data_IF_078091015934
#
_entry.id   IF_078091015934
#
_cell.length_a   1.000
_cell.length_b   1.000
_cell.length_c   1.000
_cell.angle_alpha   90.00
_cell.angle_beta   90.00
_cell.angle_gamma   90.00
#
_symmetry.space_group_name_H-M   'P 1'
#
loop_
_entity.id
_entity.type
_entity.pdbx_description
1 polymer ?
#
# COMPACT_ATOMS: atom_id res chain seq x y z
N UNK A 1 2.15 26.68 -3.40
CA UNK A 1 2.28 25.75 -2.88
C UNK A 1 4.01 24.97 -3.53
N UNK A 2 4.73 24.20 -2.40
CA UNK A 2 6.13 23.53 -2.54
C UNK A 2 5.68 22.75 -3.60
N UNK A 3 6.56 21.81 -4.53
CA UNK A 3 5.73 21.21 -5.62
C UNK A 3 7.49 20.59 -5.83
N UNK A 4 7.54 19.59 -5.05
CA UNK A 4 9.30 18.29 -5.56
C UNK A 4 9.50 18.38 -6.68
N UNK A 5 10.67 18.60 -7.04
CA UNK A 5 11.04 18.48 -8.14
C UNK A 5 11.77 16.80 -8.32
N UNK A 6 11.25 16.38 -9.94
CA UNK A 6 11.35 15.14 -10.42
C UNK A 6 12.77 14.33 -9.78
N UNK A 7 13.67 14.94 -9.33
CA UNK A 7 15.03 14.56 -9.31
C UNK A 7 15.11 13.77 -7.86
N UNK A 8 13.98 14.28 -7.48
CA UNK A 8 14.34 14.08 -5.48
C UNK A 8 12.79 12.91 -5.62
N UNK A 9 11.90 12.48 -6.50
CA UNK A 9 11.16 11.64 -6.65
C UNK A 9 11.33 10.47 -7.09
N UNK A 10 12.18 10.67 -8.41
CA UNK A 10 13.23 9.25 -8.49
C UNK A 10 13.82 8.65 -7.14
N UNK A 11 14.74 9.66 -6.41
CA UNK A 11 15.17 9.20 -5.11
C UNK A 11 14.17 8.18 -4.05
N UNK A 12 13.56 9.10 -4.06
CA UNK A 12 12.16 8.23 -3.02
C UNK A 12 11.67 6.99 -3.87
N UNK A 13 11.43 6.54 -5.05
CA UNK A 13 11.08 5.33 -5.88
C UNK A 13 12.21 4.61 -5.73
N UNK A 14 13.34 5.03 -5.64
CA UNK A 14 14.33 3.79 -5.08
C UNK A 14 14.46 3.08 -4.12
N UNK A 15 14.17 4.49 -3.03
CA UNK A 15 13.97 4.30 -1.67
C UNK A 15 13.10 3.21 -1.43
N UNK A 16 11.58 3.31 -2.00
CA UNK A 16 10.52 2.52 -1.86
C UNK A 16 10.66 1.42 -2.70
N UNK A 17 11.82 1.26 -3.57
CA UNK A 17 11.62 -0.48 -4.23
C UNK A 17 12.24 -1.24 -2.84
N UNK A 18 13.87 -0.78 -2.68
CA UNK A 18 14.59 -1.22 -1.98
C UNK A 18 13.86 -1.84 -0.52
N UNK A 19 13.35 -1.08 -0.17
CA UNK A 19 12.48 -1.55 1.44
C UNK A 19 11.39 -2.23 1.43
N UNK A 20 11.10 -3.09 0.18
CA UNK A 20 9.71 -4.07 -0.51
C UNK A 20 9.98 -5.02 0.38
N UNK A 21 8.80 -5.60 1.38
CA UNK A 21 8.89 -6.49 1.83
C UNK A 21 8.30 -8.12 1.06
N UNK A 22 7.26 -7.01 0.36
CA UNK A 22 6.58 -8.50 -0.80
C UNK A 22 6.59 -8.10 -2.14
N UNK A 23 6.87 -8.94 -3.44
CA UNK A 23 7.45 -9.18 -4.37
C UNK A 23 6.13 -8.82 -5.57
N UNK A 24 4.72 -9.16 -4.95
CA UNK A 24 3.75 -9.09 -5.79
C UNK A 24 2.76 -8.88 -4.47
N UNK A 25 1.81 -7.57 -5.17
CA UNK A 25 1.04 -6.70 -4.88
C UNK A 25 -0.28 -6.05 -5.87
N UNK A 26 -1.30 -6.43 -5.35
CA UNK A 26 -2.27 -5.96 -6.51
C UNK A 26 -3.36 -4.49 -6.04
N UNK A 27 -2.38 -4.01 -5.19
CA UNK A 27 -2.14 -2.66 -4.68
C UNK A 27 -1.32 -1.26 -5.46
N UNK A 28 -0.45 -1.96 -5.68
CA UNK A 28 0.73 -1.06 -5.78
C UNK A 28 1.15 -1.88 -7.75
N UNK A 29 0.81 -3.15 -7.77
CA UNK A 29 1.27 -3.25 -9.21
C UNK A 29 2.45 -3.91 -9.09
N UNK A 30 3.23 -4.26 -7.89
CA UNK A 30 4.62 -4.90 -7.96
C UNK A 30 6.05 -3.45 -7.51
N UNK A 31 5.03 -2.27 -7.89
CA UNK A 31 5.90 -1.34 -7.31
C UNK A 31 6.65 -0.79 -6.48
N UNK A 32 5.74 -0.57 -5.70
CA UNK A 32 5.87 -0.78 -3.88
C UNK A 32 5.28 0.73 -3.53
N UNK A 33 4.82 1.67 -4.97
CA UNK A 33 4.10 2.83 -4.19
C UNK A 33 2.73 2.97 -4.81
N UNK A 34 1.39 3.51 -4.42
CA UNK A 34 0.36 3.42 -5.29
C UNK A 34 0.51 4.73 -6.18
N UNK A 35 0.96 6.18 -5.94
CA UNK A 35 1.05 7.17 -6.75
C UNK A 35 1.62 8.43 -6.60
N UNK A 36 1.45 9.38 -6.58
CA UNK A 36 2.35 10.92 -6.20
C UNK A 36 1.20 11.82 -5.96
N UNK A 37 1.05 12.48 -4.65
CA UNK A 37 0.43 13.79 -4.28
C UNK A 37 0.35 14.66 -4.94
N UNK A 38 -0.73 15.95 -5.17
CA UNK A 38 -0.55 16.92 -5.78
C UNK A 38 0.79 18.12 -5.66
N UNK A 39 1.45 17.49 -4.66
CA UNK A 39 2.86 18.22 -4.14
C UNK A 39 4.32 17.41 -4.73
N UNK A 40 3.84 16.43 -5.67
CA UNK A 40 5.13 15.49 -6.23
C UNK A 40 5.64 14.69 -5.35
N UNK A 41 4.53 14.47 -4.10
CA UNK A 41 5.09 13.47 -2.39
C UNK A 41 4.84 12.05 -2.91
N UNK A 42 5.76 11.16 -2.90
CA UNK A 42 5.41 9.48 -3.52
C UNK A 42 4.05 8.56 -1.79
N UNK A 43 3.39 8.26 -2.29
CA UNK A 43 2.55 7.94 -1.37
C UNK A 43 3.00 6.05 -1.71
N UNK A 44 3.66 5.71 -0.38
CA UNK A 44 3.92 4.15 -0.16
C UNK A 44 2.90 3.14 0.32
N UNK A 45 3.33 2.14 -0.35
CA UNK A 45 1.61 1.27 0.10
C UNK A 45 2.41 0.22 1.03
N UNK A 46 1.35 0.90 1.75
CA UNK A 46 1.41 0.09 3.31
C UNK A 46 1.40 -1.25 3.30
N UNK A 47 1.54 -2.10 2.34
CA UNK A 47 1.37 -3.39 2.79
C UNK A 47 2.66 -4.54 2.17
N UNK A 48 3.17 -3.23 1.28
CA UNK A 48 3.82 -4.21 0.19
C UNK A 48 5.81 -3.07 0.42
N UNK A 49 5.81 -2.45 0.93
CA UNK A 49 6.85 -1.51 1.52
C UNK A 49 6.68 -1.59 2.99
N UNK A 50 8.04 -1.67 3.62
CA UNK A 50 8.41 -0.90 5.26
C UNK A 50 8.31 0.67 5.23
N UNK A 51 7.41 0.79 6.00
CA UNK A 51 6.72 2.32 6.07
C UNK A 51 7.99 2.60 6.48
N UNK A 52 8.41 2.03 7.90
CA UNK A 52 9.66 2.51 8.71
C UNK A 52 10.56 2.75 8.25
N UNK A 53 11.22 1.34 7.25
CA UNK A 53 12.64 1.76 7.10
C UNK A 53 12.91 3.22 5.97
N UNK A 54 11.89 2.59 5.32
CA UNK A 54 11.35 3.60 3.94
C UNK A 54 11.71 5.10 4.61
N UNK A 55 10.81 5.37 5.54
CA UNK A 55 10.63 6.86 6.28
C UNK A 55 11.67 7.47 6.50
N UNK A 56 12.90 6.43 7.22
CA UNK A 56 14.56 6.66 7.99
C UNK A 56 15.49 7.14 6.72
N UNK A 57 15.41 5.99 5.51
CA UNK A 57 16.56 6.88 4.46
C UNK A 57 15.70 7.66 3.53
N UNK A 58 14.49 8.39 3.58
CA UNK A 58 13.80 8.89 3.04
C UNK A 58 14.34 10.47 4.46
N UNK A 59 14.67 10.48 5.22
CA UNK A 59 15.27 11.77 6.07
C UNK A 59 16.33 11.40 5.98
N UNK A 60 17.17 10.40 5.90
CA UNK A 60 18.58 10.34 5.58
C UNK A 60 18.73 11.18 4.19
N UNK A 61 18.29 11.00 3.21
CA UNK A 61 18.56 11.55 2.06
C UNK A 61 18.22 13.48 2.45
N UNK A 62 16.78 13.70 3.13
CA UNK A 62 16.50 14.81 2.95
C UNK A 62 17.73 15.87 3.98
N UNK A 63 18.12 14.92 5.11
CA UNK A 63 18.98 15.42 5.64
C UNK A 63 20.69 16.09 5.07
N UNK A 64 20.58 15.07 3.70
CA UNK A 64 22.16 15.46 2.73
C UNK A 64 21.71 16.39 1.92
N UNK A 65 20.71 17.06 1.56
CA UNK A 65 19.79 17.69 0.49
C UNK A 65 19.48 19.36 1.19
N UNK A 66 19.99 20.19 1.12
CA UNK A 66 20.19 21.36 2.11
C UNK A 66 18.74 22.11 0.98
N UNK A 67 18.54 21.95 0.27
CA UNK A 67 17.15 22.96 -0.27
C UNK A 67 15.85 22.46 -0.18
N UNK A 68 16.31 20.57 -0.03
CA UNK A 68 14.81 20.44 1.11
C UNK A 68 14.79 20.65 2.38
N UNK A 69 16.14 20.77 3.28
CA UNK A 69 15.85 21.37 4.22
C UNK A 69 15.18 22.05 4.61
N UNK A 70 15.34 23.19 3.30
CA UNK A 70 14.75 24.75 4.01
C UNK A 70 13.08 24.48 3.79
N UNK A 71 12.66 23.78 2.56
CA UNK A 71 11.26 23.44 2.66
C UNK A 71 10.39 22.53 3.99
N UNK A 72 11.44 21.63 4.46
CA UNK A 72 10.63 20.80 5.14
C UNK A 72 11.23 20.39 7.02
N UNK A 73 11.72 21.91 6.73
CA UNK A 73 12.30 22.23 8.26
C UNK A 73 11.16 22.87 8.95
N UNK A 74 10.44 23.58 8.16
CA UNK A 74 9.03 24.13 8.82
C UNK A 74 7.83 22.95 9.46
N UNK A 75 7.99 21.89 8.24
CA UNK A 75 7.63 21.06 9.02
C UNK A 75 7.77 19.82 9.90
N UNK A 76 9.02 20.07 10.13
CA UNK A 76 9.86 19.48 11.15
C UNK A 76 10.02 19.86 12.44
N UNK A 77 9.91 21.28 12.46
CA UNK A 77 9.67 22.25 13.69
C UNK A 77 8.73 22.40 14.34
N UNK A 78 7.10 21.83 13.37
CA UNK A 78 5.88 22.08 14.32
C UNK A 78 5.38 21.03 14.13
N UNK A 79 6.07 19.75 14.34
CA UNK A 79 5.53 18.05 14.85
C UNK A 79 5.84 17.67 16.26
N UNK A 80 6.19 17.94 17.11
CA UNK A 80 6.41 17.38 18.18
C UNK A 80 4.70 17.52 19.22
N UNK A 81 3.97 17.06 17.90
CA UNK A 81 2.58 16.76 18.42
C UNK A 81 2.22 15.00 18.20
N UNK A 82 1.76 14.35 18.63
CA UNK A 82 1.69 12.75 18.54
C UNK A 82 0.61 13.09 18.03
N UNK A 83 1.20 11.96 16.43
CA UNK A 83 0.20 11.93 15.82
C UNK A 83 -0.02 10.01 16.18
N UNK A 84 -1.32 10.20 17.01
CA UNK A 84 -1.85 9.15 17.58
C UNK A 84 -2.22 8.07 16.23
N UNK A 85 -1.62 7.21 16.54
CA UNK A 85 -2.23 5.87 15.54
C UNK A 85 -3.43 6.47 15.41
N UNK A 86 -4.32 6.18 14.41
CA UNK A 86 -5.95 6.08 14.51
C UNK A 86 -5.38 4.88 14.60
N UNK A 87 -5.61 3.91 15.73
CA UNK A 87 -6.23 2.75 16.05
C UNK A 87 -7.54 2.24 14.92
N UNK A 88 -7.03 1.94 13.83
CA UNK A 88 -7.68 0.73 12.69
C UNK A 88 -8.59 -0.16 13.95
N UNK A 89 -9.51 0.03 14.37
CA UNK A 89 -10.63 -0.11 14.67
C UNK A 89 -10.72 -1.85 13.44
N UNK A 90 -9.97 -2.77 14.37
CA UNK A 90 -10.17 -4.08 13.82
C UNK A 90 -11.96 -4.48 13.69
N UNK A 91 -12.53 -3.92 12.65
CA UNK A 91 -13.91 -4.21 12.32
C UNK A 91 -13.74 -5.87 12.40
N UNK A 92 -14.31 -6.85 13.20
CA UNK A 92 -14.01 -8.05 13.26
C UNK A 92 -15.26 -8.48 12.21
N UNK A 93 -14.67 -9.23 11.01
CA UNK A 93 -14.85 -9.86 9.99
C UNK A 93 -15.73 -10.78 10.39
N UNK A 94 -17.20 -10.82 10.50
CA UNK A 94 -18.00 -11.86 10.82
C UNK A 94 -17.56 -12.91 9.79
N UNK A 95 -17.42 -14.00 10.63
CA UNK A 95 -17.28 -15.44 10.56
C UNK A 95 -18.59 -15.44 9.72
N UNK A 96 -19.15 -15.27 8.43
CA UNK A 96 -19.72 -16.47 7.96
C UNK A 96 -19.08 -17.74 7.20
N UNK A 97 -18.78 -18.60 7.98
CA UNK A 97 -18.61 -19.95 7.63
C UNK A 97 -20.02 -20.43 7.51
N UNK A 98 -20.16 -20.37 6.09
CA UNK A 98 -20.81 -20.98 5.47
C UNK A 98 -20.69 -22.46 5.71
N UNK A 99 -20.90 -23.52 6.26
CA UNK A 99 -20.13 -24.63 6.16
C UNK A 99 -20.97 -25.08 4.40
N UNK A 100 -19.30 -25.23 3.73
CA UNK A 100 -19.40 -25.90 2.81
C UNK A 100 -20.08 -27.24 2.43
N UNK A 101 -21.02 -27.71 2.24
CA UNK A 101 -21.36 -28.99 2.10
C UNK A 101 -20.51 -29.59 1.52
N UNK A 102 -19.96 -30.75 2.43
CA UNK A 102 -18.84 -31.61 1.74
C UNK A 102 -19.79 -32.71 1.07
N UNK A 103 -20.62 -32.49 -0.18
CA UNK A 103 -20.75 -33.33 -1.17
C UNK A 103 -19.69 -32.73 -2.66
N UNK A 104 -18.36 -33.02 -2.91
CA UNK A 104 -18.08 -33.15 -3.79
C UNK A 104 -18.61 -34.27 -4.84
N UNK A 105 -19.71 -33.59 -6.14
CA UNK A 105 -20.20 -34.77 -6.97
C UNK A 105 -19.27 -35.42 -7.37
N UNK A 106 -19.22 -36.69 -7.20
CA UNK A 106 -18.07 -37.65 -8.00
C UNK A 106 -18.57 -37.78 -9.56
N UNK A 107 -17.55 -37.11 -10.04
CA UNK A 107 -17.87 -37.33 -11.96
C UNK A 107 -18.10 -38.62 -12.34
N UNK A 108 -19.12 -38.86 -12.60
CA UNK A 108 -19.55 -39.96 -13.26
C UNK A 108 -19.76 -39.88 -14.96
N UNK A 109 -18.73 -40.07 -15.95
CA UNK A 109 -18.83 -39.87 -17.14
C UNK A 109 -20.20 -40.89 -17.70
N UNK A 110 -21.11 -39.68 -18.51
CA UNK A 110 -22.02 -39.37 -18.81
C UNK A 110 -23.39 -38.66 -17.93
N UNK A 111 -23.41 -38.45 -16.55
CA UNK A 111 -24.33 -37.31 -16.21
C UNK A 111 -24.48 -35.48 -16.41
N UNK A 112 -25.69 -35.45 -16.82
CA UNK A 112 -25.75 -34.65 -17.78
C UNK A 112 -25.88 -33.46 -16.36
N UNK A 113 -25.18 -32.61 -16.86
CA UNK A 113 -25.66 -31.12 -15.89
C UNK A 113 -26.45 -30.25 -15.99
N UNK A 114 -27.22 -30.41 -14.98
CA UNK A 114 -28.80 -29.73 -15.14
C UNK A 114 -28.37 -28.31 -14.67
N UNK A 115 -27.89 -27.60 -16.83
CA UNK A 115 -27.78 -26.29 -16.26
C UNK A 115 -29.15 -25.32 -15.85
N UNK A 116 -29.04 -24.21 -15.16
CA UNK A 116 -29.57 -23.29 -14.92
C UNK A 116 -30.95 -23.03 -16.00
N UNK A 117 -32.35 -23.33 -15.71
CA UNK A 117 -33.63 -22.59 -16.81
C UNK A 117 -33.55 -21.45 -16.72
N UNK A 118 -33.17 -20.69 -17.58
CA UNK A 118 -33.54 -19.24 -18.04
C UNK A 118 -35.26 -19.65 -17.54
N UNK A 119 -35.50 -18.45 -17.13
CA UNK A 119 -37.24 -17.76 -16.52
C UNK A 119 -36.96 -16.97 -18.04
N UNK A 120 -37.86 -17.46 -18.70
CA UNK A 120 -38.82 -16.44 -20.13
C UNK A 120 -39.81 -15.98 -19.03
#
# INVERSE_FOLDING_TARGET
>A
MFRLDDYHLEAAQKIAAEHRKKRSCDQCYERGWIGVNEQNLLILCTRCVDLEAAMQDWKDYILQHEDLKEHFTELFEEKKVVEEHPEHEVVKIHEHKKPVPANKPVFVPGQKRTGRAKKI
#
